data_IF_291818871731
#
_entry.id   IF_291818871731
#
_cell.length_a   1.000
_cell.length_b   1.000
_cell.length_c   1.000
_cell.angle_alpha   90.00
_cell.angle_beta   90.00
_cell.angle_gamma   90.00
#
_symmetry.space_group_name_H-M   'P 1'
#
loop_
_entity.id
_entity.type
_entity.pdbx_description
1 polymer ?
#
# COMPACT_ATOMS: atom_id res chain seq x y z
N UNK A 1 -9.21 -11.46 -37.67
CA UNK A 1 -9.77 -10.98 -36.51
C UNK A 1 -8.89 -9.71 -36.22
N UNK A 2 -9.26 -8.46 -36.13
CA UNK A 2 -8.30 -7.45 -35.64
C UNK A 2 -8.39 -7.01 -33.99
N UNK A 3 -7.45 -7.47 -33.26
CA UNK A 3 -7.81 -7.20 -31.88
C UNK A 3 -7.78 -5.52 -31.93
N UNK A 4 -9.21 -5.30 -30.88
CA UNK A 4 -9.27 -4.02 -30.94
C UNK A 4 -8.78 -3.59 -29.38
N UNK A 5 -7.64 -3.10 -29.91
CA UNK A 5 -6.67 -2.40 -28.58
C UNK A 5 -7.75 -1.10 -28.09
N UNK A 6 -7.84 -1.25 -26.94
CA UNK A 6 -8.78 -0.36 -26.46
C UNK A 6 -7.77 0.94 -25.91
N UNK A 7 -8.32 2.09 -26.86
CA UNK A 7 -7.77 3.45 -26.67
C UNK A 7 -7.78 3.89 -25.20
N UNK A 8 -6.36 4.22 -24.99
CA UNK A 8 -6.27 4.80 -23.38
C UNK A 8 -7.03 5.96 -23.59
N UNK A 9 -7.44 6.55 -22.59
CA UNK A 9 -7.94 7.87 -22.93
C UNK A 9 -7.04 8.88 -23.18
N UNK A 10 -6.22 8.95 -23.19
CA UNK A 10 -5.03 10.08 -23.22
C UNK A 10 -3.56 9.29 -24.36
N UNK A 11 -3.30 10.35 -24.64
CA UNK A 11 -1.92 10.35 -25.53
C UNK A 11 -0.45 9.87 -24.43
N UNK A 12 -0.24 8.62 -24.28
CA UNK A 12 0.83 8.41 -23.46
C UNK A 12 2.02 7.87 -24.73
N UNK A 13 3.31 8.87 -23.67
CA UNK A 13 4.79 7.81 -24.71
C UNK A 13 4.87 6.23 -24.29
N UNK A 14 5.84 5.70 -25.22
CA UNK A 14 6.11 4.40 -24.54
C UNK A 14 6.47 4.27 -22.97
N UNK A 15 7.00 5.21 -22.71
CA UNK A 15 7.24 5.21 -20.94
C UNK A 15 6.43 5.14 -20.53
N UNK A 16 5.41 6.00 -20.60
CA UNK A 16 4.04 6.48 -19.62
C UNK A 16 3.34 4.96 -20.19
N UNK A 17 3.24 4.48 -20.97
CA UNK A 17 2.68 2.94 -20.56
C UNK A 17 3.24 2.14 -20.12
N UNK A 18 4.64 1.79 -19.83
CA UNK A 18 5.35 1.43 -19.22
C UNK A 18 5.19 1.53 -17.68
N UNK A 19 4.54 2.80 -17.24
CA UNK A 19 4.43 3.06 -16.06
C UNK A 19 2.88 2.84 -15.61
N UNK A 20 1.95 2.45 -16.88
CA UNK A 20 0.35 2.05 -16.43
C UNK A 20 0.35 1.10 -14.91
N UNK A 21 -0.43 1.57 -14.09
CA UNK A 21 -0.76 0.34 -12.70
C UNK A 21 -1.12 -0.77 -13.72
N UNK A 22 -0.53 -2.50 -12.90
CA UNK A 22 -1.06 -3.54 -13.39
C UNK A 22 -2.15 -3.44 -13.94
N UNK A 23 -3.38 -3.34 -12.60
CA UNK A 23 -4.64 -4.31 -13.15
C UNK A 23 -5.00 -2.79 -13.96
N UNK A 24 -4.64 -2.08 -14.12
CA UNK A 24 -5.29 -1.54 -15.66
C UNK A 24 -4.93 -2.14 -17.14
N UNK A 25 -3.98 -2.53 -17.43
CA UNK A 25 -3.10 -3.17 -18.03
C UNK A 25 -3.96 -4.56 -17.89
N UNK A 26 -4.32 -5.21 -17.08
CA UNK A 26 -4.54 -6.77 -16.51
C UNK A 26 -5.13 -6.68 -15.17
N UNK A 27 -7.18 -6.91 -15.70
CA UNK A 27 -7.63 -6.72 -14.36
C UNK A 27 -7.33 -7.59 -13.16
N UNK A 28 -7.03 -8.60 -13.82
CA UNK A 28 -6.33 -10.30 -12.88
C UNK A 28 -5.60 -9.48 -11.63
N UNK A 29 -4.66 -8.42 -12.03
CA UNK A 29 -3.46 -8.07 -11.23
C UNK A 29 -4.14 -6.86 -9.98
N UNK A 30 -5.20 -6.70 -10.40
CA UNK A 30 -6.05 -5.42 -9.32
C UNK A 30 -6.12 -5.97 -7.75
N UNK A 31 -6.02 -7.57 -7.81
CA UNK A 31 -5.69 -8.19 -6.74
C UNK A 31 -4.40 -8.57 -6.38
N UNK A 32 -4.02 -8.38 -5.47
CA UNK A 32 -2.50 -8.78 -4.78
C UNK A 32 -2.60 -9.81 -3.23
N UNK A 33 -1.66 -10.10 -2.92
CA UNK A 33 -1.79 -11.21 -2.00
C UNK A 33 -0.72 -11.11 -1.29
N UNK A 34 -0.54 -11.61 0.19
CA UNK A 34 0.13 -12.39 0.83
C UNK A 34 0.47 -13.22 1.56
N UNK A 35 1.49 -14.11 1.48
CA UNK A 35 1.44 -15.38 2.04
C UNK A 35 1.75 -15.14 3.84
N UNK A 36 2.57 -14.12 4.10
CA UNK A 36 2.85 -13.42 5.64
C UNK A 36 1.84 -13.62 6.48
N UNK A 37 0.83 -12.38 6.00
CA UNK A 37 -0.06 -12.01 6.91
C UNK A 37 -1.49 -12.79 6.42
N UNK A 38 -1.53 -13.37 5.23
CA UNK A 38 -2.40 -14.05 4.94
C UNK A 38 -4.01 -13.46 4.25
N UNK A 39 -3.95 -11.95 4.00
CA UNK A 39 -4.43 -11.18 3.48
C UNK A 39 -4.01 -10.66 2.10
N UNK A 40 -5.10 -10.27 1.42
CA UNK A 40 -5.40 -9.49 0.16
C UNK A 40 -6.05 -7.87 0.31
N UNK A 41 -5.52 -7.74 -1.11
CA UNK A 41 -5.63 -6.01 -1.48
C UNK A 41 -6.23 -6.06 -2.83
N UNK A 42 -7.35 -5.41 -3.13
CA UNK A 42 -7.81 -5.30 -4.98
C UNK A 42 -7.90 -3.86 -4.96
N UNK A 43 -7.16 -3.38 -5.89
CA UNK A 43 -7.41 -1.89 -6.35
C UNK A 43 -8.50 -1.94 -6.89
N UNK A 44 -9.71 -0.77 -6.52
CA UNK A 44 -11.04 -0.69 -6.90
C UNK A 44 -10.72 0.30 -8.06
N UNK A 45 -9.78 1.64 -7.14
CA UNK A 45 -10.00 3.00 -8.15
C UNK A 45 -8.07 2.94 -8.37
N UNK A 46 -7.16 2.83 -9.02
CA UNK A 46 -5.62 3.85 -8.79
C UNK A 46 -6.06 5.21 -8.54
N UNK A 47 -5.24 6.05 -8.53
CA UNK A 47 -5.23 7.40 -8.45
C UNK A 47 -5.04 7.93 -10.10
N UNK A 48 -4.83 7.61 -11.22
CA UNK A 48 -5.00 7.40 -12.70
C UNK A 48 -6.49 7.48 -12.75
N UNK A 49 -7.19 6.86 -12.00
CA UNK A 49 -8.41 6.79 -12.81
C UNK A 49 -9.50 7.83 -11.74
N UNK A 50 -8.65 8.13 -10.89
CA UNK A 50 -9.56 9.09 -10.22
C UNK A 50 -9.00 10.79 -10.91
N UNK A 51 -7.82 11.11 -11.24
CA UNK A 51 -7.33 12.11 -11.92
C UNK A 51 -6.28 12.80 -10.33
N UNK A 52 -6.07 11.57 -9.97
CA UNK A 52 -4.87 12.22 -8.50
C UNK A 52 -5.99 12.63 -7.42
N UNK A 53 -7.22 12.08 -7.55
CA UNK A 53 -7.96 12.86 -5.92
C UNK A 53 -7.81 11.68 -5.19
N UNK A 54 -7.78 10.08 -5.77
CA UNK A 54 -8.02 9.13 -4.22
C UNK A 54 -7.79 8.01 -4.84
N UNK A 55 -6.90 7.38 -4.15
CA UNK A 55 -6.64 5.37 -4.31
C UNK A 55 -7.71 5.10 -3.53
N UNK A 56 -8.61 3.80 -4.25
CA UNK A 56 -9.72 3.04 -3.40
C UNK A 56 -8.62 1.46 -3.64
N UNK A 57 -8.96 0.76 -1.96
CA UNK A 57 -8.77 -0.35 -1.91
C UNK A 57 -10.15 -1.32 -1.37
N UNK A 58 -10.34 -2.59 -1.54
CA UNK A 58 -11.08 -3.06 -0.59
C UNK A 58 -9.96 -3.97 0.10
N UNK A 59 -9.63 -4.15 1.34
CA UNK A 59 -8.50 -4.94 1.44
C UNK A 59 -9.40 -6.28 2.49
N UNK A 60 -8.97 -7.36 3.19
CA UNK A 60 -9.26 -8.01 3.94
C UNK A 60 -8.14 -8.02 5.10
N UNK A 61 -8.83 -8.44 6.27
CA UNK A 61 -7.31 -8.82 7.42
C UNK A 61 -7.60 -10.19 8.29
N UNK A 62 -6.74 -10.66 8.47
CA UNK A 62 -6.96 -12.29 8.73
C UNK A 62 -7.65 -12.25 10.34
N UNK A 63 -7.96 -13.09 10.99
CA UNK A 63 -8.59 -13.27 12.35
C UNK A 63 -6.54 -13.00 12.83
N UNK A 64 -6.86 -11.79 14.03
CA UNK A 64 -5.64 -11.46 14.83
C UNK A 64 -4.70 -10.76 14.00
N UNK A 65 -4.82 -10.51 12.53
CA UNK A 65 -4.35 -9.74 11.86
C UNK A 65 -4.22 -8.48 11.97
N UNK A 66 -2.88 -7.36 11.62
CA UNK A 66 -2.91 -6.01 11.68
C UNK A 66 -1.42 -5.45 10.86
N UNK A 67 -1.51 -4.19 10.41
CA UNK A 67 -0.20 -4.07 10.02
C UNK A 67 0.51 -2.86 10.98
N UNK A 68 1.56 -2.71 10.65
CA UNK A 68 2.12 -1.87 11.92
C UNK A 68 2.29 -0.84 12.01
N UNK A 69 2.62 0.05 12.96
CA UNK A 69 2.25 1.47 13.24
C UNK A 69 2.57 2.05 12.65
N UNK A 70 2.35 3.30 11.91
CA UNK A 70 3.03 3.91 10.87
C UNK A 70 2.49 5.57 10.83
N UNK A 71 2.76 6.31 9.96
CA UNK A 71 1.89 7.58 9.66
C UNK A 71 2.53 8.02 7.76
N UNK A 72 1.69 8.39 7.99
CA UNK A 72 1.94 9.32 6.35
C UNK A 72 1.69 10.77 6.79
N UNK A 73 2.77 11.39 5.55
CA UNK A 73 3.01 12.72 5.36
C UNK A 73 2.37 13.62 4.77
N UNK A 74 1.98 13.02 3.37
CA UNK A 74 0.93 13.68 2.13
C UNK A 74 -0.09 13.01 1.82
N UNK A 75 -0.77 12.39 2.71
CA UNK A 75 -2.38 11.85 2.32
C UNK A 75 -3.17 11.58 3.75
N UNK A 76 -4.29 11.84 3.55
CA UNK A 76 -5.06 11.27 4.87
C UNK A 76 -5.95 9.76 4.02
N UNK A 77 -5.73 8.57 5.10
CA UNK A 77 -6.95 7.47 4.94
C UNK A 77 -8.00 7.16 5.60
N UNK A 78 -8.77 6.62 5.01
CA UNK A 78 -10.29 6.44 5.02
C UNK A 78 -10.98 5.23 5.57
N UNK A 79 -10.89 4.82 6.73
CA UNK A 79 -11.28 2.89 6.50
C UNK A 79 -12.70 3.39 6.81
N UNK A 80 -13.31 2.16 5.70
CA UNK A 80 -14.67 1.97 5.92
C UNK A 80 -14.81 0.68 6.23
N UNK A 81 -15.42 -0.31 7.73
CA UNK A 81 -15.53 -1.61 7.79
C UNK A 81 -16.78 -2.02 6.71
N UNK A 82 -16.52 -3.21 5.79
CA UNK A 82 -17.21 -3.67 5.05
C UNK A 82 -17.92 -5.07 5.34
N UNK A 83 -16.85 -5.65 5.76
CA UNK A 83 -17.09 -7.36 6.68
C UNK A 83 -17.07 -7.19 8.42
N UNK A 84 -17.27 -7.81 8.85
CA UNK A 84 -17.00 -8.28 10.54
C UNK A 84 -16.66 -6.69 11.19
N UNK A 85 -16.06 -6.52 12.40
CA UNK A 85 -16.16 -5.49 13.13
C UNK A 85 -14.24 -5.14 12.88
N UNK A 86 -13.98 -4.35 12.28
CA UNK A 86 -12.30 -3.57 12.04
C UNK A 86 -11.64 -2.58 13.05
N UNK A 87 -11.12 -2.79 14.02
CA UNK A 87 -10.16 -2.09 14.72
C UNK A 87 -9.37 -1.04 13.88
N UNK A 88 -9.50 0.19 13.84
CA UNK A 88 -8.77 1.30 13.82
C UNK A 88 -7.77 1.87 14.84
N UNK A 89 -6.50 2.04 15.15
CA UNK A 89 -6.18 2.95 16.17
C UNK A 89 -5.43 4.10 15.80
N UNK A 90 -5.74 5.39 16.46
CA UNK A 90 -4.71 5.96 16.33
C UNK A 90 -4.31 6.89 17.68
N UNK A 91 -3.21 7.58 17.57
CA UNK A 91 -2.26 7.95 18.77
C UNK A 91 -3.31 9.12 19.28
N UNK A 92 -3.61 9.47 18.63
CA UNK A 92 -4.94 10.79 19.12
C UNK A 92 -6.38 10.32 20.21
N UNK A 93 -6.79 9.02 19.48
CA UNK A 93 -7.80 8.98 20.00
C UNK A 93 -7.88 7.31 20.43
N UNK A 94 -6.60 6.80 20.53
CA UNK A 94 -6.93 5.26 20.50
C UNK A 94 -7.66 4.51 19.98
N UNK A 95 -7.82 3.12 20.49
CA UNK A 95 -8.82 1.75 19.34
C UNK A 95 -10.16 2.34 19.06
N UNK A 96 -10.50 2.15 18.13
CA UNK A 96 -11.83 2.50 17.83
C UNK A 96 -12.05 1.25 16.94
N UNK A 97 -13.37 0.26 16.91
CA UNK A 97 -14.05 -0.37 16.34
C UNK A 97 -15.44 -0.03 15.54
N UNK A 98 -14.34 -0.19 14.12
CA UNK A 98 -15.99 0.12 13.32
C UNK A 98 -16.84 -1.10 13.35
N UNK A 99 -18.13 -1.03 12.97
CA UNK A 99 -19.18 -2.24 12.57
C UNK A 99 -19.20 -1.46 10.86
N UNK A 100 -19.98 -2.77 10.08
CA UNK A 100 -20.00 -2.46 8.53
C UNK A 100 -20.62 -1.19 8.25
N UNK A 101 -20.37 -0.69 8.09
CA UNK A 101 -20.62 0.71 7.35
C UNK A 101 -20.37 2.03 7.93
N UNK A 102 -19.62 1.11 9.00
CA UNK A 102 -19.13 3.00 9.75
C UNK A 102 -17.36 2.92 9.40
N UNK A 103 -17.29 4.19 9.11
CA UNK A 103 -16.09 4.80 8.90
C UNK A 103 -15.00 5.94 9.91
N UNK A 104 -14.03 5.72 9.71
CA UNK A 104 -12.99 6.59 10.50
C UNK A 104 -11.84 7.00 9.26
N UNK A 105 -11.50 8.22 9.63
CA UNK A 105 -10.12 8.85 8.50
C UNK A 105 -9.48 9.31 9.88
N UNK A 106 -8.04 8.55 9.23
CA UNK A 106 -6.67 9.48 9.80
C UNK A 106 -6.18 10.70 8.65
N UNK A 107 -5.92 11.42 9.78
CA UNK A 107 -5.14 12.77 8.91
C UNK A 107 -3.86 12.49 8.75
N UNK A 108 -3.53 13.16 7.43
CA UNK A 108 -1.84 12.64 7.12
C UNK A 108 -1.16 13.46 8.78
N UNK A 109 0.27 12.82 9.08
CA UNK A 109 0.99 13.27 10.25
C UNK A 109 0.63 12.59 11.46
N UNK A 110 -0.87 11.69 11.61
CA UNK A 110 -0.91 10.90 12.54
C UNK A 110 -0.99 9.52 12.42
N UNK A 111 -0.34 9.14 13.88
CA UNK A 111 0.48 7.63 13.38
C UNK A 111 -0.94 6.56 13.96
N UNK A 112 -0.78 5.38 13.35
CA UNK A 112 -2.20 4.58 12.86
C UNK A 112 -1.75 3.09 12.53
N UNK A 113 -2.68 2.33 13.07
CA UNK A 113 -2.93 1.27 12.22
C UNK A 113 -4.33 0.42 12.31
N UNK A 114 -4.53 -0.11 11.62
CA UNK A 114 -5.83 -0.91 11.54
C UNK A 114 -5.19 -2.47 12.00
N UNK A 115 -6.63 -3.37 12.67
CA UNK A 115 -6.30 -4.47 13.27
C UNK A 115 -8.13 -5.27 13.29
N UNK A 116 -7.67 -6.42 12.94
CA UNK A 116 -8.83 -7.77 13.25
C UNK A 116 -8.61 -8.29 14.66
N UNK A 117 -9.65 -7.85 15.89
CA UNK A 117 -9.60 -8.23 16.98
C UNK A 117 -10.73 -9.85 17.19
N UNK A 118 -11.55 -10.11 15.82
CA UNK A 118 -12.01 -11.12 15.87
C UNK A 118 -11.65 -12.46 15.46
N UNK A 119 -12.22 -13.60 15.16
CA UNK A 119 -11.95 -14.97 14.96
C UNK A 119 -12.16 -15.44 13.40
N UNK A 120 -12.87 -14.17 12.63
CA UNK A 120 -13.09 -14.11 11.58
C UNK A 120 -12.55 -13.30 10.43
N UNK A 121 -12.13 -13.14 9.50
CA UNK A 121 -11.82 -12.43 8.35
C UNK A 121 -12.99 -11.44 8.57
N UNK A 122 -12.26 -10.17 8.41
CA UNK A 122 -13.08 -8.78 8.06
C UNK A 122 -12.53 -7.66 7.17
N UNK A 123 -13.14 -7.50 6.70
CA UNK A 123 -13.00 -6.47 5.17
C UNK A 123 -13.46 -5.18 5.26
N UNK A 124 -12.58 -4.45 4.25
CA UNK A 124 -12.56 -3.04 5.05
C UNK A 124 -12.37 -2.37 3.23
N UNK A 125 -13.07 -1.06 3.24
CA UNK A 125 -12.29 -0.33 2.06
C UNK A 125 -11.20 0.82 2.94
N UNK A 126 -10.19 1.10 1.99
CA UNK A 126 -9.31 2.24 2.33
C UNK A 126 -9.34 3.14 1.13
N UNK A 127 -9.61 4.65 1.70
CA UNK A 127 -9.29 5.33 0.55
C UNK A 127 -8.07 6.17 1.09
N UNK A 128 -7.34 6.89 -0.02
CA UNK A 128 -6.11 7.69 0.58
C UNK A 128 -6.35 8.51 -0.61
N UNK A 129 -6.37 9.65 -0.07
CA UNK A 129 -6.45 11.38 -1.04
C UNK A 129 -5.88 12.02 -0.16
N UNK A 130 -4.88 12.88 -1.05
CA UNK A 130 -5.22 12.74 -2.26
C UNK A 130 -4.18 11.49 -2.71
N UNK A 131 -4.62 10.37 -3.88
CA UNK A 131 -3.76 9.36 -4.47
C UNK A 131 -2.28 9.80 -4.63
N UNK A 132 -1.42 8.57 -4.27
CA UNK A 132 -0.16 8.32 -4.34
C UNK A 132 0.49 7.56 -4.68
N UNK A 133 0.92 7.20 -6.62
CA UNK A 133 1.38 6.33 -7.55
C UNK A 133 1.84 5.80 -6.85
N UNK A 134 3.51 6.48 -5.87
CA UNK A 134 4.20 5.64 -4.67
C UNK A 134 3.62 4.81 -3.51
N UNK A 135 2.75 4.87 -3.33
CA UNK A 135 2.05 4.25 -2.19
C UNK A 135 1.72 2.76 -2.94
N UNK A 136 0.87 3.03 -4.30
CA UNK A 136 0.41 1.82 -5.09
C UNK A 136 1.13 0.90 -5.41
N UNK A 137 2.69 1.48 -6.26
CA UNK A 137 3.80 1.05 -6.21
C UNK A 137 4.61 0.13 -5.33
N UNK A 138 4.79 0.45 -3.94
CA UNK A 138 5.05 0.55 -2.73
C UNK A 138 4.48 -0.91 -2.28
N UNK A 139 2.62 -1.00 -2.49
CA UNK A 139 2.02 -2.06 -1.86
C UNK A 139 2.20 -3.73 -3.23
N UNK A 140 2.71 -3.31 -4.55
CA UNK A 140 2.83 -4.41 -5.19
C UNK A 140 4.10 -4.72 -4.55
N UNK A 141 5.13 -3.86 -4.58
CA UNK A 141 6.60 -4.52 -4.41
C UNK A 141 6.52 -5.20 -3.11
N UNK A 142 5.96 -4.27 -2.13
CA UNK A 142 5.51 -5.47 -0.49
C UNK A 142 5.33 -6.78 -0.53
N UNK A 143 4.16 -6.77 -1.24
CA UNK A 143 3.43 -8.28 -1.32
C UNK A 143 3.99 -8.91 -2.26
N UNK A 144 4.60 -8.89 -3.47
CA UNK A 144 6.03 -9.64 -4.27
C UNK A 144 6.54 -9.79 -4.07
N UNK A 145 7.46 -9.40 -2.87
CA UNK A 145 8.10 -9.41 -2.34
C UNK A 145 8.36 -10.82 -0.97
N UNK A 146 6.90 -10.83 -0.52
CA UNK A 146 6.35 -11.77 0.83
C UNK A 146 6.24 -12.83 -0.12
N UNK A 147 5.00 -12.97 -1.75
CA UNK A 147 5.00 -13.73 -2.13
C UNK A 147 6.62 -15.11 -2.68
N UNK A 148 7.80 -14.16 -2.88
CA UNK A 148 8.46 -14.50 -3.10
C UNK A 148 9.54 -14.85 -2.18
N UNK A 149 8.80 -15.02 -0.98
CA UNK A 149 10.06 -15.26 0.49
C UNK A 149 10.87 -14.54 0.83
N UNK A 150 10.99 -13.14 0.08
CA UNK A 150 11.82 -12.13 0.15
C UNK A 150 11.88 -10.99 1.76
N UNK A 151 10.50 -11.40 2.40
CA UNK A 151 10.35 -10.84 3.52
C UNK A 151 10.31 -11.18 5.38
N UNK A 152 10.34 -11.11 5.98
CA UNK A 152 10.29 -11.42 7.21
C UNK A 152 8.91 -11.56 7.64
N UNK A 153 8.72 -11.65 9.01
CA UNK A 153 7.07 -12.16 9.73
C UNK A 153 6.65 -10.73 9.96
N UNK A 154 5.65 -9.73 9.75
CA UNK A 154 4.97 -8.83 9.49
C UNK A 154 5.05 -7.81 7.97
N UNK A 155 5.77 -8.76 6.83
CA UNK A 155 5.77 -8.38 5.59
C UNK A 155 6.81 -7.63 5.42
N UNK A 156 7.70 -7.17 6.19
CA UNK A 156 8.81 -6.19 6.17
C UNK A 156 10.16 -7.05 5.47
N UNK A 157 10.52 -6.22 4.56
CA UNK A 157 11.63 -6.89 3.25
C UNK A 157 13.02 -7.11 4.31
N UNK A 158 13.58 -8.39 4.10
CA UNK A 158 14.69 -9.28 4.65
C UNK A 158 15.99 -8.06 4.55
N UNK A 159 15.89 -7.32 3.26
CA UNK A 159 16.99 -6.83 2.25
C UNK A 159 16.70 -4.57 2.83
N UNK A 160 17.43 -4.52 3.45
CA UNK A 160 16.75 -2.97 4.43
C UNK A 160 17.10 -1.83 3.20
N UNK A 161 17.96 -2.08 2.37
CA UNK A 161 17.89 -1.20 0.81
C UNK A 161 16.07 -1.40 -0.02
N UNK A 162 15.68 -2.32 0.18
CA UNK A 162 14.65 -2.32 -0.53
C UNK A 162 13.35 -1.75 0.82
N UNK A 163 13.60 -1.58 2.18
CA UNK A 163 12.85 -1.06 3.14
C UNK A 163 13.10 0.12 2.57
N UNK A 164 14.18 0.90 2.64
CA UNK A 164 15.20 2.13 2.49
C UNK A 164 14.04 2.99 0.93
N UNK A 165 13.92 1.61 0.15
CA UNK A 165 13.42 2.41 -1.02
C UNK A 165 11.55 2.68 -0.68
N UNK A 166 11.28 2.00 -0.59
CA UNK A 166 9.81 1.21 -0.80
C UNK A 166 8.98 2.20 0.55
N UNK A 167 9.46 2.31 1.50
CA UNK A 167 8.83 3.12 2.60
C UNK A 167 8.84 4.80 2.24
N UNK A 168 10.03 5.41 2.50
CA UNK A 168 9.60 6.87 1.28
C UNK A 168 9.00 6.87 0.39
N UNK A 169 9.43 5.94 -0.79
CA UNK A 169 8.64 6.11 -2.07
C UNK A 169 6.94 6.13 -1.53
N UNK A 170 6.33 5.22 -0.96
CA UNK A 170 4.89 5.15 -0.12
C UNK A 170 4.28 6.17 0.66
N UNK A 171 5.57 6.87 1.20
CA UNK A 171 5.52 7.89 1.99
C UNK A 171 5.05 7.21 3.36
N UNK A 172 5.12 5.81 3.86
CA UNK A 172 4.86 5.34 5.03
C UNK A 172 6.05 5.38 5.83
N UNK A 173 5.90 5.94 7.27
CA UNK A 173 6.91 6.35 7.98
C UNK A 173 6.58 5.26 9.77
N UNK A 174 7.99 4.65 10.06
CA UNK A 174 8.02 4.16 11.38
C UNK A 174 7.61 4.82 12.20
N UNK A 175 7.19 4.43 13.27
CA UNK A 175 6.78 5.14 14.62
C UNK A 175 7.91 4.95 15.66
N UNK A 176 7.86 5.71 16.76
CA UNK A 176 8.37 5.64 17.87
C UNK A 176 10.04 5.78 17.79
N UNK A 177 10.48 6.15 19.41
CA UNK A 177 12.20 6.13 18.71
C UNK A 177 13.06 5.54 17.79
N UNK A 178 12.63 3.99 17.97
CA UNK A 178 13.58 3.40 16.61
C UNK A 178 12.97 3.58 15.20
N UNK A 179 11.57 4.01 15.28
CA UNK A 179 11.38 4.14 13.98
C UNK A 179 11.61 6.20 13.69
N UNK A 180 12.09 6.65 14.27
CA UNK A 180 13.03 7.85 13.93
C UNK A 180 14.07 7.31 13.38
N UNK A 181 15.22 6.48 13.60
CA UNK A 181 16.21 6.02 14.03
C UNK A 181 16.01 5.70 11.91
N UNK A 182 15.34 4.35 12.07
CA UNK A 182 15.01 4.31 11.22
C UNK A 182 14.70 4.92 9.68
N UNK A 183 13.40 5.88 9.87
CA UNK A 183 13.33 6.94 9.04
C UNK A 183 14.80 7.73 8.43
N UNK A 184 16.06 8.07 9.36
CA UNK A 184 17.13 8.77 9.32
C UNK A 184 17.68 8.00 8.01
N UNK A 185 17.82 6.48 8.68
CA UNK A 185 18.86 5.64 7.51
C UNK A 185 17.87 5.43 6.52
N UNK A 186 16.73 5.19 6.26
CA UNK A 186 16.32 5.10 5.36
C UNK A 186 16.25 6.20 4.26
N UNK A 187 16.37 7.37 4.68
CA UNK A 187 16.83 8.76 3.70
C UNK A 187 18.05 8.98 3.18
N UNK A 188 19.03 8.40 4.10
CA UNK A 188 20.17 8.26 3.84
C UNK A 188 20.55 7.41 2.78
N UNK A 189 20.19 5.66 2.87
CA UNK A 189 20.40 4.39 1.93
C UNK A 189 19.46 4.68 0.53
N UNK A 190 17.91 5.52 0.64
CA UNK A 190 17.44 5.84 -0.25
C UNK A 190 18.16 5.97 -1.78
N UNK A 191 18.69 7.23 -1.52
CA UNK A 191 19.71 7.58 -2.74
C UNK A 191 20.36 6.18 -3.04
N UNK A 192 21.15 5.97 -2.38
CA UNK A 192 22.27 4.69 -3.06
C UNK A 192 21.15 3.68 -3.78
N UNK A 193 19.91 2.79 -2.93
CA UNK A 193 19.15 2.22 -3.90
C UNK A 193 18.79 2.60 -5.53
N UNK A 194 18.43 3.97 -5.49
CA UNK A 194 18.56 4.46 -6.24
C UNK A 194 18.98 4.47 -7.51
N UNK A 195 20.43 4.58 -7.15
CA UNK A 195 21.65 4.76 -8.19
C UNK A 195 22.16 3.55 -8.33
N UNK A 196 21.74 2.89 -7.22
CA UNK A 196 22.55 1.30 -7.63
C UNK A 196 21.52 0.54 -8.97
N UNK A 197 19.93 1.45 -9.58
CA UNK A 197 19.20 0.66 -10.00
C UNK A 197 18.28 -0.07 -9.54
N UNK A 198 18.53 -0.57 -8.09
CA UNK A 198 17.26 -1.26 -7.33
C UNK A 198 16.28 -0.57 -7.52
N UNK A 199 15.72 0.56 -7.07
CA UNK A 199 14.33 0.72 -7.18
C UNK A 199 13.88 0.61 -8.79
N UNK A 200 14.57 0.90 -9.78
CA UNK A 200 14.08 0.56 -11.16
C UNK A 200 13.92 -1.05 -11.41
N UNK A 201 14.77 -1.80 -11.18
CA UNK A 201 14.53 -3.48 -10.97
C UNK A 201 13.13 -3.86 -9.77
N UNK A 202 12.97 -3.33 -8.47
CA UNK A 202 11.83 -3.46 -8.15
C UNK A 202 10.71 -2.83 -9.04
N UNK A 203 10.35 -2.04 -9.17
CA UNK A 203 9.24 -1.25 -9.97
C UNK A 203 8.89 -2.18 -11.41
N UNK A 204 10.07 -2.54 -12.10
CA UNK A 204 9.85 -3.37 -13.12
C UNK A 204 9.57 -4.81 -13.02
N UNK A 205 9.86 -5.26 -11.68
CA UNK A 205 9.19 -6.62 -11.54
C UNK A 205 8.57 -7.05 -10.95
N UNK A 206 7.69 -5.93 -9.76
CA UNK A 206 6.47 -6.02 -9.79
C UNK A 206 5.10 -5.08 -9.97
N UNK A 207 5.06 -3.98 -10.38
CA UNK A 207 4.58 -3.53 -11.20
C UNK A 207 4.36 -3.30 -12.14
N UNK A 208 5.78 -3.49 -13.12
CA UNK A 208 5.91 -3.15 -14.56
C UNK A 208 4.75 -4.16 -15.81
#
# INVERSE_FOLDING_TARGET
MASTASKLPFDVTPDQVARIPPGMKDPERRKIWTPVAKDWAIFEKYGRETNGEYTLLTVSVAPGGQNAAHWHGSYSETFTAEKGQVGIYTKSTGNRMLSPGESATVAAGEEHYFFNPGEEEVQMKIKLAPAREGFEKGLYILYGLACDGLSANGGIPNNFLHSAIIFPMSDMWPTGLGGMFLTLAMKIFAPIGRLSGMEEELVNRYWG
#
